data_IF_447495734109
#
_entry.id   IF_447495734109
#
_cell.length_a   1.000
_cell.length_b   1.000
_cell.length_c   1.000
_cell.angle_alpha   90.00
_cell.angle_beta   90.00
_cell.angle_gamma   90.00
#
_symmetry.space_group_name_H-M   'P 1'
#
loop_
_entity.id
_entity.type
_entity.pdbx_description
1 polymer ?
#
# COMPACT_ATOMS: atom_id res chain seq x y z
N UNK A 1 5.70 12.45 19.19
CA UNK A 1 4.65 12.99 18.95
C UNK A 1 3.73 11.99 19.72
N UNK A 2 3.15 12.35 20.84
CA UNK A 2 2.07 11.68 21.62
C UNK A 2 0.49 10.94 20.77
N UNK A 3 -0.07 10.26 21.43
CA UNK A 3 -1.24 10.08 20.94
C UNK A 3 -2.63 10.99 20.36
N UNK A 4 -2.25 12.35 21.45
CA UNK A 4 -2.91 13.39 21.23
C UNK A 4 -2.61 14.01 20.09
N UNK A 5 -1.31 13.90 19.88
CA UNK A 5 -0.57 15.20 18.33
C UNK A 5 -0.83 14.34 17.21
N UNK A 6 -0.87 12.69 16.83
CA UNK A 6 -0.99 12.40 15.96
C UNK A 6 -2.42 12.41 15.40
N UNK A 7 -3.54 12.32 16.65
CA UNK A 7 -5.03 12.53 16.15
C UNK A 7 -5.13 13.57 15.70
N UNK A 8 -4.55 14.56 16.41
CA UNK A 8 -4.72 16.67 16.09
C UNK A 8 -3.96 16.15 14.53
N UNK A 9 -2.90 15.73 14.15
CA UNK A 9 -2.58 16.23 12.79
C UNK A 9 -3.38 15.15 11.65
N UNK A 10 -4.24 14.59 12.47
CA UNK A 10 -5.15 13.66 11.40
C UNK A 10 -6.10 14.04 11.20
N UNK A 11 -6.71 14.67 12.19
CA UNK A 11 -8.07 15.72 12.07
C UNK A 11 -7.79 17.02 11.43
N UNK A 12 -6.64 17.48 11.07
CA UNK A 12 -6.30 18.52 9.95
C UNK A 12 -5.93 17.96 9.20
N UNK A 13 -5.14 16.64 8.51
CA UNK A 13 -4.94 16.42 7.33
C UNK A 13 -6.55 16.21 6.57
N UNK A 14 -7.80 15.31 7.44
CA UNK A 14 -8.80 15.72 6.91
C UNK A 14 -9.73 16.77 6.60
N UNK A 15 -9.31 17.86 7.38
CA UNK A 15 -10.26 19.32 7.18
C UNK A 15 -9.12 19.70 6.32
N UNK A 16 -8.10 19.59 5.45
CA UNK A 16 -7.77 20.38 4.58
C UNK A 16 -8.16 20.19 3.08
N UNK A 17 -9.51 19.13 2.97
CA UNK A 17 -10.10 18.28 2.17
C UNK A 17 -9.39 18.52 0.69
N UNK A 18 -8.33 17.62 1.08
CA UNK A 18 -7.78 17.01 -0.17
C UNK A 18 -8.05 15.63 -1.00
N UNK A 19 -9.24 14.98 -0.20
CA UNK A 19 -9.61 14.21 -1.14
C UNK A 19 -10.23 14.46 -2.10
N UNK A 20 -9.96 14.10 -3.47
CA UNK A 20 -10.57 13.88 -4.64
C UNK A 20 -11.07 12.81 -5.00
N UNK A 21 -12.32 12.47 -6.10
CA UNK A 21 -12.34 11.77 -7.17
C UNK A 21 -12.35 12.06 -8.61
N UNK A 22 -11.86 11.40 -9.33
CA UNK A 22 -12.23 10.94 -10.76
C UNK A 22 -13.16 9.84 -11.08
N UNK A 23 -13.71 10.28 -12.27
CA UNK A 23 -14.69 8.76 -12.85
C UNK A 23 -13.37 8.35 -13.84
N UNK A 24 -13.53 6.84 -13.44
CA UNK A 24 -12.90 5.95 -14.83
C UNK A 24 -13.63 4.70 -15.12
N UNK A 25 -14.41 5.29 -16.33
CA UNK A 25 -15.39 4.59 -16.63
C UNK A 25 -16.43 3.88 -15.72
N UNK A 26 -17.13 5.46 -14.88
CA UNK A 26 -18.51 5.45 -14.65
C UNK A 26 -17.87 4.89 -12.91
N UNK A 27 -17.13 4.43 -12.32
CA UNK A 27 -16.41 4.24 -11.53
C UNK A 27 -15.24 5.36 -10.43
N UNK A 28 -15.97 5.64 -9.30
CA UNK A 28 -15.63 6.94 -8.83
C UNK A 28 -13.54 6.33 -8.22
N UNK A 29 -12.88 6.95 -8.60
CA UNK A 29 -11.49 6.58 -8.38
C UNK A 29 -11.37 7.66 -7.09
N UNK A 30 -11.09 7.19 -5.61
CA UNK A 30 -10.50 8.67 -4.55
C UNK A 30 -9.32 8.73 -4.73
N UNK A 31 -8.33 9.98 -4.51
CA UNK A 31 -7.31 10.19 -4.44
C UNK A 31 -6.91 11.67 -3.82
N UNK A 32 -5.68 11.67 -3.13
CA UNK A 32 -5.25 13.09 -2.82
C UNK A 32 -4.09 13.77 -3.40
N UNK A 33 -3.41 15.10 -3.29
CA UNK A 33 -2.49 15.09 -3.78
C UNK A 33 -2.14 16.42 -2.81
N UNK A 34 -0.98 16.48 -2.35
CA UNK A 34 -0.28 17.38 -1.61
C UNK A 34 1.20 17.45 -2.04
N UNK A 35 1.89 18.98 -1.49
CA UNK A 35 3.03 19.42 -1.91
C UNK A 35 3.40 19.94 -3.51
N UNK A 36 4.92 20.55 -3.65
CA UNK A 36 4.67 21.57 -4.18
C UNK A 36 6.80 21.17 -4.87
N UNK A 37 6.39 19.87 -4.45
CA UNK A 37 8.50 19.39 -4.73
C UNK A 37 8.43 19.15 -6.33
N UNK A 38 9.59 18.85 -6.85
CA UNK A 38 9.48 18.50 -8.14
C UNK A 38 9.54 17.39 -8.54
N UNK A 39 9.78 16.22 -7.94
CA UNK A 39 9.69 15.01 -7.82
C UNK A 39 8.41 14.43 -6.85
N UNK A 40 8.04 13.47 -7.83
CA UNK A 40 6.08 12.93 -7.10
C UNK A 40 6.35 11.32 -6.77
N UNK A 41 6.06 11.30 -5.78
CA UNK A 41 6.02 10.44 -4.81
C UNK A 41 4.22 9.88 -5.26
N UNK A 42 3.94 9.00 -5.63
CA UNK A 42 2.66 7.80 -5.65
C UNK A 42 2.74 6.98 -4.48
N UNK A 43 1.80 7.22 -3.44
CA UNK A 43 1.45 6.76 -2.34
C UNK A 43 0.50 5.24 -2.52
N UNK A 44 0.56 3.96 -2.33
CA UNK A 44 -0.24 2.77 -3.01
C UNK A 44 -0.85 2.26 -1.61
N UNK A 45 -1.56 2.49 -0.52
CA UNK A 45 -2.10 1.98 0.49
C UNK A 45 -2.04 0.38 0.67
N UNK A 46 -1.78 0.19 2.06
CA UNK A 46 -1.97 -1.62 2.16
C UNK A 46 -3.56 -1.74 2.05
N UNK A 47 -4.11 -3.23 2.51
CA UNK A 47 -5.29 -3.80 2.10
C UNK A 47 -6.47 -2.93 2.28
N UNK A 48 -6.80 -2.06 2.91
CA UNK A 48 -7.57 -0.74 3.39
C UNK A 48 -8.04 -0.31 2.32
N UNK A 49 -6.79 0.24 1.07
CA UNK A 49 -7.34 0.87 0.43
C UNK A 49 -7.61 2.35 0.45
N UNK A 50 -7.65 2.72 1.59
CA UNK A 50 -8.36 4.62 2.13
C UNK A 50 -7.19 5.34 1.33
N UNK A 51 -7.46 6.52 1.13
CA UNK A 51 -5.83 7.66 0.66
C UNK A 51 -6.04 8.23 2.32
N UNK A 52 -7.12 8.08 3.41
CA UNK A 52 -6.79 8.33 4.60
C UNK A 52 -5.63 7.77 5.00
N UNK A 53 -5.51 6.60 5.13
CA UNK A 53 -5.05 5.94 5.81
C UNK A 53 -3.19 5.80 5.35
N UNK A 54 -3.22 6.88 4.50
CA UNK A 54 -1.64 7.09 3.64
C UNK A 54 -0.92 8.43 4.70
N UNK A 55 -1.81 9.51 5.32
CA UNK A 55 -1.79 10.77 5.82
C UNK A 55 -0.93 10.88 6.57
N UNK A 56 0.34 9.85 6.91
CA UNK A 56 1.69 10.03 7.56
C UNK A 56 2.21 10.05 6.64
N UNK A 57 2.28 9.63 5.43
CA UNK A 57 3.64 10.08 4.19
C UNK A 57 3.00 11.76 3.99
N UNK A 58 2.11 12.23 3.82
CA UNK A 58 2.16 13.67 3.62
C UNK A 58 2.37 14.15 4.60
N UNK A 59 2.21 14.01 6.21
CA UNK A 59 3.11 14.78 6.95
C UNK A 59 4.50 14.43 7.23
N UNK A 60 5.24 13.54 6.76
CA UNK A 60 6.35 13.00 6.72
C UNK A 60 7.62 13.95 5.28
N UNK A 61 6.61 13.49 3.86
CA UNK A 61 7.13 14.26 2.87
C UNK A 61 6.40 15.35 1.94
N UNK A 62 5.22 15.63 2.30
CA UNK A 62 4.87 16.93 1.25
C UNK A 62 5.21 18.03 1.39
N UNK A 63 6.64 18.56 2.32
CA UNK A 63 7.49 19.50 2.40
C UNK A 63 8.41 19.76 1.55
N UNK A 64 8.86 18.43 0.76
CA UNK A 64 9.99 18.00 0.20
C UNK A 64 9.24 17.90 -0.88
N UNK A 65 8.41 17.10 -1.17
CA UNK A 65 8.21 15.92 -2.41
C UNK A 65 6.38 16.57 -2.66
N UNK A 66 5.97 16.45 -3.64
CA UNK A 66 4.43 16.13 -4.44
C UNK A 66 3.83 14.86 -4.14
N UNK A 67 3.28 14.60 -3.43
CA UNK A 67 2.52 13.47 -2.72
C UNK A 67 1.03 13.22 -3.93
N UNK A 68 1.07 12.15 -4.37
CA UNK A 68 -0.02 11.39 -4.95
C UNK A 68 -0.75 10.15 -4.54
N UNK A 69 -1.54 10.41 -3.47
CA UNK A 69 -2.28 8.96 -2.66
C UNK A 69 -3.38 8.71 -3.65
N UNK A 70 -3.46 7.30 -3.56
CA UNK A 70 -4.40 6.83 -4.76
C UNK A 70 -5.28 5.71 -3.90
N UNK A 71 -6.54 5.94 -3.93
CA UNK A 71 -7.26 4.96 -2.91
C UNK A 71 -7.98 3.70 -4.06
N UNK A 72 -8.02 2.89 -3.33
CA UNK A 72 -8.51 1.91 -4.09
C UNK A 72 -9.93 1.69 -4.73
N UNK A 73 -10.85 1.66 -5.92
CA UNK A 73 -11.93 1.21 -6.06
C UNK A 73 -12.69 -0.17 -5.89
N UNK A 74 -13.89 -0.45 -5.97
CA UNK A 74 -14.27 -1.42 -5.86
C UNK A 74 -14.08 -2.58 -7.44
N UNK A 75 -13.22 -2.44 -7.36
CA UNK A 75 -12.71 -3.31 -8.94
C UNK A 75 -12.28 -4.71 -9.09
N UNK A 76 -12.51 -5.27 -9.61
CA UNK A 76 -12.17 -7.08 -9.60
C UNK A 76 -11.12 -7.96 -9.91
N UNK A 77 -10.68 -6.35 -11.44
CA UNK A 77 -9.23 -7.02 -11.89
C UNK A 77 -8.35 -5.96 -11.70
N UNK A 78 -7.12 -6.96 -11.50
CA UNK A 78 -5.45 -6.15 -11.02
C UNK A 78 -6.02 -5.25 -12.39
N UNK A 79 -6.07 -5.14 -13.73
CA UNK A 79 -5.80 -4.73 -14.91
C UNK A 79 -6.33 -3.43 -14.69
N UNK A 80 -7.70 -3.38 -14.32
CA UNK A 80 -8.59 -2.20 -13.65
C UNK A 80 -8.02 -1.69 -13.14
N UNK A 81 -7.58 -1.98 -11.83
CA UNK A 81 -6.66 -1.08 -10.89
C UNK A 81 -5.95 -0.49 -10.96
N UNK A 82 -4.78 -0.96 -12.04
CA UNK A 82 -3.38 0.08 -11.93
C UNK A 82 -3.76 1.16 -13.01
N UNK A 83 -4.81 0.94 -13.92
CA UNK A 83 -5.34 1.36 -14.60
C UNK A 83 -6.14 3.19 -14.27
N UNK A 84 -7.13 2.42 -13.21
CA UNK A 84 -7.34 3.60 -12.65
C UNK A 84 -6.28 4.40 -11.66
N UNK A 85 -5.23 3.98 -11.30
CA UNK A 85 -4.32 4.70 -10.85
C UNK A 85 -3.05 5.55 -11.74
N UNK A 86 -3.05 4.68 -13.35
CA UNK A 86 -2.90 5.36 -14.19
C UNK A 86 -3.56 7.04 -14.52
N UNK A 87 -5.16 6.31 -14.33
CA UNK A 87 -5.64 7.87 -14.72
C UNK A 87 -5.62 8.55 -13.86
N UNK A 88 -5.47 8.88 -13.08
CA UNK A 88 -5.35 9.82 -11.57
C UNK A 88 -3.83 10.21 -12.19
N UNK A 89 -2.61 10.08 -12.36
CA UNK A 89 -1.61 10.32 -12.98
C UNK A 89 -2.03 11.39 -14.59
N UNK A 90 -2.49 10.71 -14.83
CA UNK A 90 -3.06 11.73 -16.14
C UNK A 90 -3.49 13.01 -15.87
N UNK A 91 -4.22 12.43 -15.12
CA UNK A 91 -5.26 13.63 -14.36
C UNK A 91 -4.50 14.97 -13.46
N UNK A 92 -3.38 14.68 -13.19
CA UNK A 92 -3.10 15.21 -12.02
C UNK A 92 -1.52 16.13 -13.17
N UNK A 93 -1.08 15.06 -14.42
CA UNK A 93 -0.41 15.95 -15.25
C UNK A 93 0.60 15.03 -15.02
N UNK A 94 1.10 13.82 -14.03
CA UNK A 94 2.07 13.44 -13.39
C UNK A 94 2.69 12.22 -15.03
N UNK A 95 3.72 12.90 -15.67
CA UNK A 95 4.13 12.09 -16.33
C UNK A 95 5.19 10.63 -15.66
N UNK A 96 6.26 10.89 -14.68
CA UNK A 96 7.21 9.72 -14.36
C UNK A 96 6.52 10.15 -12.62
N UNK A 97 6.75 8.81 -11.63
CA UNK A 97 7.12 9.20 -10.47
C UNK A 97 7.68 7.66 -9.75
N UNK A 98 7.95 8.16 -8.51
CA UNK A 98 8.36 7.43 -7.44
C UNK A 98 7.40 6.35 -7.28
N UNK A 99 6.91 5.21 -7.70
CA UNK A 99 5.78 4.35 -7.27
C UNK A 99 6.01 3.83 -5.77
N UNK A 100 5.21 3.91 -4.61
CA UNK A 100 5.32 3.58 -3.58
C UNK A 100 4.34 2.67 -2.90
N UNK A 101 4.48 1.12 -2.65
CA UNK A 101 3.41 0.12 -2.37
C UNK A 101 3.50 -0.20 -0.96
N UNK A 102 2.89 -0.24 0.07
CA UNK A 102 3.18 -0.94 1.36
C UNK A 102 1.62 -2.16 1.03
N UNK A 103 2.51 -3.13 1.72
CA UNK A 103 1.89 -4.82 1.77
C UNK A 103 0.99 -5.18 0.52
N UNK A 104 -0.12 -4.82 0.59
CA UNK A 104 -1.10 -5.26 -0.79
C UNK A 104 -0.83 -4.29 -2.04
N UNK A 105 -0.62 -2.82 -1.33
CA UNK A 105 0.34 -1.55 -2.13
C UNK A 105 1.07 -2.60 -2.86
N UNK A 106 2.10 -2.88 -2.36
CA UNK A 106 3.26 -3.50 -3.02
C UNK A 106 2.75 -4.71 -3.88
N UNK A 107 1.68 -5.60 -4.42
CA UNK A 107 1.15 -6.13 -5.53
C UNK A 107 0.65 -5.42 -6.41
N UNK A 108 0.01 -4.40 -5.95
CA UNK A 108 -0.43 -3.22 -6.88
C UNK A 108 0.61 -2.29 -7.66
N UNK A 109 1.70 -1.52 -6.69
CA UNK A 109 3.06 -1.39 -7.54
C UNK A 109 3.87 -2.23 -8.41
N UNK A 110 3.86 -3.44 -7.91
CA UNK A 110 4.82 -4.03 -9.08
C UNK A 110 3.84 -4.64 -10.34
N UNK A 111 2.33 -4.88 -10.44
CA UNK A 111 1.85 -4.86 -11.05
C UNK A 111 1.36 -3.22 -12.10
N UNK A 112 1.36 -2.11 -11.60
CA UNK A 112 1.68 -1.03 -11.92
C UNK A 112 2.95 -0.70 -13.12
N UNK A 113 3.74 -1.28 -12.36
CA UNK A 113 5.21 -1.00 -12.95
C UNK A 113 5.51 -1.85 -13.84
N UNK A 114 4.78 -3.24 -14.10
CA UNK A 114 4.90 -4.00 -15.41
C UNK A 114 3.76 -3.50 -16.23
N UNK A 115 2.92 -2.89 -16.02
CA UNK A 115 1.98 -2.44 -17.09
C UNK A 115 2.01 -0.44 -17.43
N UNK A 116 2.97 0.13 -16.98
CA UNK A 116 2.66 0.98 -17.59
C UNK A 116 4.40 1.47 -16.52
N UNK A 117 5.50 1.18 -17.46
CA UNK A 117 7.14 1.77 -16.75
C UNK A 117 7.44 2.60 -17.05
N UNK A 118 6.43 3.38 -18.20
CA UNK A 118 6.72 4.54 -18.77
C UNK A 118 6.36 5.71 -17.70
N UNK A 119 5.60 5.26 -16.75
CA UNK A 119 5.43 6.30 -15.19
C UNK A 119 6.12 6.18 -14.16
N UNK A 120 7.05 4.79 -14.07
CA UNK A 120 7.60 4.32 -13.22
C UNK A 120 9.15 5.05 -13.01
N UNK A 121 9.96 5.87 -12.31
CA UNK A 121 11.09 6.70 -12.34
C UNK A 121 11.64 5.94 -11.41
N UNK A 122 11.34 5.37 -10.23
CA UNK A 122 11.42 4.68 -9.09
C UNK A 122 10.23 3.55 -8.43
N UNK A 123 10.79 2.40 -8.01
CA UNK A 123 9.77 1.47 -6.65
C UNK A 123 9.98 1.09 -5.94
N UNK A 124 9.17 1.69 -4.73
CA UNK A 124 9.71 1.74 -3.45
C UNK A 124 8.08 0.42 -2.93
N UNK A 125 9.05 -0.78 -2.71
CA UNK A 125 8.07 -2.26 -2.21
C UNK A 125 8.20 -2.64 -0.56
N UNK A 126 7.42 -1.76 0.09
CA UNK A 126 7.61 -2.36 1.72
C UNK A 126 7.13 -3.08 2.04
N UNK A 127 7.26 -4.02 2.49
CA UNK A 127 6.27 -5.21 3.20
C UNK A 127 5.85 -5.86 2.63
N UNK A 128 5.77 -5.65 1.31
CA UNK A 128 5.79 -6.80 -0.03
C UNK A 128 5.75 -8.46 -0.08
N UNK A 129 5.56 -9.19 -0.94
CA UNK A 129 6.18 -10.62 -1.35
C UNK A 129 5.62 -10.87 -2.81
N UNK A 130 7.08 -11.43 -3.77
CA UNK A 130 6.44 -12.08 -4.88
C UNK A 130 5.32 -12.70 -5.02
N UNK A 131 4.57 -13.07 -6.00
CA UNK A 131 3.30 -14.17 -6.14
C UNK A 131 3.73 -15.59 -5.92
N UNK A 132 2.85 -16.19 -5.03
CA UNK A 132 2.59 -17.32 -4.62
C UNK A 132 1.28 -18.19 -5.08
N UNK A 133 1.80 -19.24 -5.59
CA UNK A 133 0.45 -20.11 -5.95
C UNK A 133 0.39 -20.58 -4.59
N UNK A 134 0.68 -20.70 -3.54
CA UNK A 134 -0.04 -21.15 -2.31
C UNK A 134 -0.99 -19.98 -1.99
N UNK A 135 -0.47 -18.76 -1.55
CA UNK A 135 -1.23 -18.09 -1.79
C UNK A 135 -2.51 -17.62 -2.24
N UNK A 136 -2.19 -17.46 -3.51
CA UNK A 136 -3.37 -18.25 -4.41
C UNK A 136 -4.57 -18.78 -4.28
N UNK A 137 -4.17 -19.96 -3.73
CA UNK A 137 -4.73 -21.30 -3.84
C UNK A 137 -5.63 -20.84 -2.51
N UNK A 138 -5.09 -20.00 -1.22
CA UNK A 138 -5.89 -19.96 -0.38
C UNK A 138 -7.17 -18.68 -0.19
N UNK A 139 -6.64 -17.53 -1.05
CA UNK A 139 -7.27 -16.19 -1.68
C UNK A 139 -8.52 -16.92 -2.18
N UNK A 140 -8.41 -17.88 -3.10
CA UNK A 140 -9.16 -18.81 -4.08
C UNK A 140 -10.31 -19.27 -2.84
N UNK A 141 -10.09 -20.14 -2.20
CA UNK A 141 -10.67 -20.90 -0.89
C UNK A 141 -11.70 -19.45 -0.36
N UNK A 142 -10.78 -18.69 -0.26
CA UNK A 142 -11.42 -17.45 1.14
C UNK A 142 -12.58 -16.94 -0.26
N UNK A 143 -12.44 -16.72 -1.13
CA UNK A 143 -13.47 -16.32 -2.38
C UNK A 143 -14.62 -16.86 -2.59
N UNK A 144 -14.56 -18.08 -2.39
CA UNK A 144 -15.72 -19.30 -2.38
C UNK A 144 -16.59 -19.10 -1.15
N UNK A 145 -16.08 -18.83 -0.03
CA UNK A 145 -16.58 -18.67 1.17
C UNK A 145 -16.91 -17.03 1.37
N UNK A 146 -16.17 -16.08 0.81
CA UNK A 146 -16.96 -14.88 1.53
C UNK A 146 -18.20 -14.42 1.16
N UNK A 147 -19.47 -14.81 -0.09
CA UNK A 147 -20.56 -15.03 0.19
C UNK A 147 -21.34 -15.23 1.05
N UNK A 148 -20.80 -16.52 1.87
CA UNK A 148 -21.79 -16.84 2.75
C UNK A 148 -21.25 -16.34 4.07
N UNK A 149 -20.18 -15.81 4.26
CA UNK A 149 -19.82 -15.65 5.68
C UNK A 149 -20.69 -13.80 6.16
N UNK A 150 -21.10 -14.31 7.63
CA UNK A 150 -21.78 -12.21 7.93
C UNK A 150 -20.39 -11.41 7.88
N UNK A 151 -21.46 -10.22 7.65
CA UNK A 151 -19.72 -9.13 7.99
C UNK A 151 -19.95 -8.99 9.11
N UNK A 152 -20.69 -9.53 10.41
CA UNK A 152 -20.09 -8.88 12.27
C UNK A 152 -18.54 -10.05 11.53
N UNK A 153 -18.97 -11.37 11.63
CA UNK A 153 -17.63 -12.18 11.66
C UNK A 153 -16.28 -11.34 10.85
N UNK A 154 -16.42 -11.48 9.71
CA UNK A 154 -15.55 -10.57 8.75
C UNK A 154 -14.55 -9.10 9.50
N UNK A 155 -15.68 -8.49 9.92
CA UNK A 155 -14.98 -7.31 10.76
C UNK A 155 -14.17 -7.89 12.07
N UNK A 156 -14.68 -9.00 12.70
CA UNK A 156 -14.11 -9.84 14.18
C UNK A 156 -12.54 -10.10 13.72
N UNK A 157 -12.68 -10.81 12.62
CA UNK A 157 -11.66 -11.59 11.82
C UNK A 157 -10.75 -10.11 11.26
N UNK A 158 -10.97 -9.02 10.88
CA UNK A 158 -10.02 -8.25 10.65
C UNK A 158 -9.89 -6.91 11.37
N UNK A 159 -10.22 -6.97 12.68
CA UNK A 159 -10.06 -6.31 13.39
C UNK A 159 -9.29 -7.32 14.49
N UNK A 160 -9.35 -8.87 14.53
CA UNK A 160 -8.36 -9.54 15.18
C UNK A 160 -6.78 -10.08 14.17
N UNK A 161 -6.99 -9.54 13.08
CA UNK A 161 -6.27 -8.84 12.34
C UNK A 161 -4.88 -8.37 12.77
N UNK A 162 -5.67 -7.14 12.63
CA UNK A 162 -5.15 -5.50 12.67
C UNK A 162 -4.73 -5.40 14.39
N UNK A 163 -4.98 -6.37 14.91
CA UNK A 163 -4.41 -5.84 16.29
C UNK A 163 -2.83 -7.04 16.33
N UNK A 164 -2.27 -7.49 15.65
CA UNK A 164 -1.07 -8.50 15.19
C UNK A 164 0.07 -7.52 14.89
N UNK A 165 -0.71 -6.29 13.26
CA UNK A 165 0.04 -5.73 12.99
C UNK A 165 1.06 -4.32 13.59
N UNK A 166 0.05 -4.23 15.46
CA UNK A 166 0.56 -2.96 16.40
C UNK A 166 0.71 -4.13 17.11
N UNK A 167 2.23 -4.67 17.77
CA UNK A 167 2.57 -4.95 18.63
C UNK A 167 2.80 -3.90 20.69
N UNK A 168 2.70 -4.41 21.13
CA UNK A 168 2.30 -3.61 22.49
C UNK A 168 2.83 -1.94 22.53
N UNK A 169 4.44 -2.51 22.17
CA UNK A 169 5.48 -1.11 21.89
C UNK A 169 5.30 -0.09 21.22
N UNK A 170 4.05 0.08 20.16
CA UNK A 170 3.82 0.78 18.97
C UNK A 170 3.74 1.93 19.52
N UNK A 171 4.40 2.66 19.51
CA UNK A 171 4.21 4.58 19.65
C UNK A 171 2.68 4.78 19.28
N UNK A 172 1.79 5.64 19.90
CA UNK A 172 0.42 5.80 19.48
C UNK A 172 -0.63 4.90 19.50
N UNK A 173 -0.28 3.38 19.96
CA UNK A 173 -1.30 2.34 19.95
C UNK A 173 -2.34 2.47 19.69
N UNK A 174 -3.11 3.46 20.64
CA UNK A 174 -4.26 3.43 20.72
C UNK A 174 -5.31 3.79 19.52
N UNK A 175 -4.58 5.15 19.25
CA UNK A 175 -4.51 5.68 18.09
C UNK A 175 -4.74 5.07 16.60
N UNK A 176 -3.79 4.25 16.39
CA UNK A 176 -3.53 3.78 15.16
C UNK A 176 -4.55 2.37 15.28
N UNK A 177 -4.45 1.26 16.62
CA UNK A 177 -5.49 0.62 16.73
C UNK A 177 -7.29 1.13 16.41
N UNK A 178 -7.52 2.50 16.75
CA UNK A 178 -9.20 2.95 16.53
C UNK A 178 -8.73 3.12 15.20
N UNK A 179 -7.75 3.98 14.76
CA UNK A 179 -7.92 4.37 13.01
C UNK A 179 -8.04 3.03 12.01
N UNK A 180 -7.06 1.85 12.10
CA UNK A 180 -7.32 0.36 11.37
C UNK A 180 -8.70 -0.27 11.70
N UNK A 181 -8.95 0.04 13.18
CA UNK A 181 -10.45 -0.67 13.14
C UNK A 181 -11.05 -0.14 12.58
N UNK A 182 -11.64 1.44 12.95
CA UNK A 182 -12.79 2.52 12.06
C UNK A 182 -12.16 2.11 10.33
N UNK A 183 -11.05 1.78 9.97
CA UNK A 183 -10.86 1.88 8.40
C UNK A 183 -11.37 0.61 8.28
N UNK A 184 -11.31 -0.66 8.45
CA UNK A 184 -11.79 -1.93 8.63
C UNK A 184 -13.20 -2.04 8.52
N UNK A 185 -13.70 -1.05 9.48
CA UNK A 185 -15.38 -1.46 9.84
C UNK A 185 -15.70 -0.86 8.51
N UNK A 186 -15.47 0.21 7.81
CA UNK A 186 -16.21 0.88 7.03
C UNK A 186 -15.99 -0.33 5.63
N UNK A 187 -15.08 -1.16 5.71
CA UNK A 187 -15.15 -2.25 3.96
C UNK A 187 -16.77 -2.99 3.99
N UNK A 188 -17.10 -3.01 2.99
CA UNK A 188 -18.35 -3.88 2.50
C UNK A 188 -17.33 -5.06 1.85
N UNK A 189 -18.82 -5.99 1.93
CA UNK A 189 -17.84 -7.28 1.16
C UNK A 189 -17.59 -7.43 -0.14
N UNK A 190 -18.28 -6.16 -0.60
CA UNK A 190 -17.66 -5.93 -2.34
C UNK A 190 -16.37 -5.46 -2.30
N UNK A 191 -15.91 -4.67 -1.26
CA UNK A 191 -14.65 -3.90 -1.59
C UNK A 191 -13.78 -5.22 -0.96
N UNK A 192 -13.72 -6.21 -0.24
CA UNK A 192 -13.67 -7.00 0.12
C UNK A 192 -13.53 -8.11 -1.17
N UNK A 193 -14.36 -8.58 -1.57
CA UNK A 193 -14.08 -8.95 -3.23
C UNK A 193 -13.50 -9.00 -4.00
N UNK A 194 -13.61 -7.46 -4.30
CA UNK A 194 -12.58 -6.78 -5.41
C UNK A 194 -11.16 -6.85 -4.65
N UNK A 195 -10.75 -6.58 -3.59
CA UNK A 195 -9.49 -6.45 -3.04
C UNK A 195 -9.02 -8.08 -3.52
N UNK A 196 -9.54 -9.26 -3.01
CA UNK A 196 -9.10 -10.34 -2.68
C UNK A 196 -9.17 -11.30 -4.47
N UNK A 197 -9.74 -10.71 -5.38
CA UNK A 197 -9.88 -10.50 -6.76
C UNK A 197 -8.70 -10.33 -7.28
N UNK A 198 -8.51 -9.20 -7.32
CA UNK A 198 -7.06 -8.63 -7.71
C UNK A 198 -5.66 -8.96 -7.53
N UNK A 199 -5.59 -9.49 -5.74
CA UNK A 199 -4.73 -10.24 -5.10
C UNK A 199 -4.38 -11.41 -5.91
N UNK A 200 -6.13 -12.42 -5.77
CA UNK A 200 -5.60 -13.76 -6.67
C UNK A 200 -5.10 -13.52 -8.26
N UNK A 201 -5.09 -12.61 -9.00
CA UNK A 201 -4.56 -12.34 -10.18
C UNK A 201 -2.92 -12.02 -10.35
N UNK A 202 -2.86 -11.28 -8.90
CA UNK A 202 -1.38 -11.12 -8.94
C UNK A 202 -0.84 -12.10 -8.53
N UNK A 203 -1.24 -13.36 -7.71
CA UNK A 203 -0.35 -14.00 -6.91
C UNK A 203 -0.45 -15.44 -8.05
N UNK A 204 -1.26 -15.15 -8.72
CA UNK A 204 -1.39 -16.35 -10.01
C UNK A 204 -0.51 -16.16 -10.97
N UNK A 205 0.30 -14.61 -11.41
CA UNK A 205 0.65 -14.13 -12.46
C UNK A 205 2.15 -14.70 -11.90
N UNK A 206 2.63 -15.23 -13.63
CA UNK A 206 4.51 -15.48 -13.27
C UNK A 206 5.18 -14.18 -14.21
N UNK A 207 5.42 -13.87 -13.29
CA UNK A 207 6.96 -12.89 -13.59
C UNK A 207 7.63 -13.35 -14.79
N UNK A 208 7.86 -12.57 -15.75
CA UNK A 208 9.35 -12.70 -16.40
C UNK A 208 10.44 -11.92 -16.21
N UNK A 209 11.56 -12.34 -16.94
CA UNK A 209 12.77 -10.75 -16.69
C UNK A 209 12.07 -9.90 -17.28
N UNK A 210 11.53 -9.51 -18.65
CA UNK A 210 10.56 -8.70 -19.46
C UNK A 210 9.69 -8.09 -18.17
N UNK A 211 9.11 -8.67 -16.92
CA UNK A 211 8.03 -7.70 -16.74
C UNK A 211 8.46 -7.25 -15.44
N UNK A 212 9.50 -6.86 -15.90
CA UNK A 212 10.71 -6.18 -14.73
C UNK A 212 10.99 -5.32 -14.80
N UNK A 213 10.80 -3.90 -13.93
CA UNK A 213 11.00 -2.73 -14.33
C UNK A 213 12.44 -2.59 -14.80
N UNK A 214 13.24 -1.62 -15.36
CA UNK A 214 14.63 -1.55 -15.46
C UNK A 214 14.97 -0.37 -14.46
N UNK A 215 14.15 0.75 -14.14
CA UNK A 215 14.37 1.38 -12.76
C UNK A 215 14.78 0.78 -11.53
N UNK A 216 15.29 1.76 -10.92
CA UNK A 216 15.59 0.91 -9.84
C UNK A 216 14.56 0.94 -8.37
N UNK A 217 14.89 -0.15 -7.79
CA UNK A 217 14.34 -0.52 -6.68
C UNK A 217 14.26 -0.82 -5.39
N UNK A 218 14.14 -0.40 -4.88
CA UNK A 218 13.73 -0.53 -3.30
C UNK A 218 13.04 -1.85 -2.40
N UNK A 219 13.14 -2.31 -1.48
CA UNK A 219 13.00 -3.13 -0.74
C UNK A 219 12.77 -2.96 0.41
N UNK A 220 12.00 -2.49 1.61
CA UNK A 220 11.79 -2.54 2.62
C UNK A 220 11.31 -3.17 2.98
N UNK A 221 11.80 -4.22 4.76
CA UNK A 221 11.10 -5.05 5.21
C UNK A 221 11.77 -5.17 6.71
N UNK A 222 10.96 -6.46 7.26
CA UNK A 222 11.31 -6.49 8.44
C UNK A 222 11.54 -8.11 8.77
N UNK A 223 11.98 -8.52 9.78
CA UNK A 223 12.75 -9.69 9.66
C UNK A 223 11.61 -10.66 10.41
N UNK A 224 10.93 -9.66 11.45
CA UNK A 224 9.99 -10.46 12.36
C UNK A 224 8.59 -10.12 11.96
N UNK A 225 8.69 -9.56 10.63
CA UNK A 225 6.90 -9.35 9.95
C UNK A 225 5.82 -10.51 10.23
N UNK A 226 4.89 -10.76 11.05
CA UNK A 226 3.65 -11.83 11.39
C UNK A 226 3.43 -12.25 10.09
N UNK A 227 2.93 -11.32 8.80
CA UNK A 227 2.14 -11.51 7.48
C UNK A 227 2.97 -11.76 6.86
N UNK A 228 4.04 -11.37 6.83
CA UNK A 228 5.11 -12.02 5.25
C UNK A 228 6.25 -12.38 5.53
N UNK A 229 5.76 -13.44 5.72
CA UNK A 229 6.89 -14.64 6.40
C UNK A 229 8.24 -14.69 5.28
N UNK A 230 9.25 -15.36 5.89
CA UNK A 230 11.08 -15.12 5.31
C UNK A 230 10.70 -16.20 3.88
N UNK A 231 10.37 -16.88 3.57
CA UNK A 231 10.18 -16.98 2.50
C UNK A 231 9.88 -16.59 1.07
N UNK A 232 8.52 -15.99 1.46
CA UNK A 232 7.98 -14.86 0.71
C UNK A 232 8.68 -13.78 0.66
N UNK A 233 9.18 -13.29 1.50
CA UNK A 233 10.03 -12.27 1.57
C UNK A 233 11.06 -12.48 0.65
N UNK A 234 12.16 -13.48 0.73
CA UNK A 234 12.99 -14.23 0.10
C UNK A 234 12.92 -14.29 -1.54
N UNK A 235 11.05 -14.77 -1.66
CA UNK A 235 11.20 -15.25 -3.06
C UNK A 235 11.02 -13.21 -3.84
N UNK A 236 10.09 -12.18 -3.30
CA UNK A 236 10.50 -11.11 -3.34
C UNK A 236 12.12 -10.91 -3.60
N UNK A 237 12.90 -10.75 -3.07
CA UNK A 237 14.73 -10.26 -3.28
C UNK A 237 15.34 -11.17 -4.30
N UNK A 238 14.31 -12.22 -4.95
CA UNK A 238 14.65 -13.17 -5.54
C UNK A 238 14.34 -12.75 -7.26
N UNK A 239 13.17 -11.82 -7.44
CA UNK A 239 12.70 -11.81 -8.33
C UNK A 239 12.97 -10.04 -8.66
N UNK A 240 13.71 -9.51 -7.25
CA UNK A 240 14.56 -8.25 -7.77
C UNK A 240 16.04 -8.09 -7.58
N UNK A 241 16.64 -8.95 -8.19
CA UNK A 241 17.99 -9.43 -7.39
C UNK A 241 18.89 -8.52 -7.74
N UNK A 242 18.89 -6.82 -8.15
CA UNK A 242 19.59 -5.75 -8.27
C UNK A 242 18.79 -4.52 -7.19
N UNK A 243 17.73 -5.05 -6.38
CA UNK A 243 16.68 -3.96 -6.00
C UNK A 243 17.88 -3.69 -4.53
N UNK A 244 17.99 -2.45 -4.20
CA UNK A 244 18.44 -2.12 -2.73
C UNK A 244 17.40 -2.60 -1.66
N UNK A 245 18.31 -3.51 -0.83
CA UNK A 245 16.93 -3.96 0.38
C UNK A 245 17.70 -3.37 1.41
N UNK A 246 16.38 -2.75 2.43
CA UNK A 246 16.80 -2.22 3.92
C UNK A 246 15.57 -2.97 4.47
N UNK A 247 16.01 -4.25 5.35
CA UNK A 247 15.55 -4.93 6.46
C UNK A 247 15.94 -4.39 7.87
N UNK A 248 14.82 -4.30 8.54
CA UNK A 248 14.41 -3.65 10.27
C UNK A 248 14.63 -5.25 10.63
N UNK A 249 15.09 -4.75 12.03
CA UNK A 249 15.02 -5.50 13.09
C UNK A 249 13.97 -5.01 14.15
N UNK A 250 12.73 -5.94 14.31
CA UNK A 250 12.25 -5.49 15.13
C UNK A 250 10.60 -4.45 15.45
N UNK A 251 10.59 -3.93 13.66
CA UNK A 251 9.59 -3.90 13.18
C UNK A 251 8.73 -3.73 12.83
N UNK A 252 8.30 -5.32 12.55
CA UNK A 252 6.84 -5.94 12.07
C UNK A 252 6.65 -5.44 10.82
N UNK A 253 5.17 -5.71 10.82
CA UNK A 253 4.54 -5.38 9.40
C UNK A 253 4.54 -3.87 9.15
N UNK A 254 4.94 -2.91 10.14
CA UNK A 254 4.34 -1.25 10.27
C UNK A 254 5.26 -0.29 10.27
N UNK A 255 6.60 -0.97 9.82
CA UNK A 255 7.93 -0.18 10.07
C UNK A 255 7.59 1.03 9.86
N UNK A 256 6.94 2.07 9.14
CA UNK A 256 6.84 3.20 9.07
C UNK A 256 5.57 3.91 10.24
N UNK A 257 5.25 3.16 11.39
CA UNK A 257 4.83 3.53 12.39
C UNK A 257 6.34 2.87 13.52
N UNK A 258 6.52 2.38 13.66
CA UNK A 258 7.13 1.76 15.01
C UNK A 258 8.99 2.19 15.09
N UNK A 259 9.37 2.37 13.22
CA UNK A 259 10.86 2.70 12.71
C UNK A 259 10.54 4.15 11.98
N UNK A 260 9.53 5.14 12.57
CA UNK A 260 8.89 5.97 11.56
C UNK A 260 10.48 6.86 10.70
N UNK A 261 11.23 7.81 11.92
CA UNK A 261 11.74 8.33 11.30
C UNK A 261 13.16 7.71 10.34
N UNK A 262 13.56 6.45 10.73
CA UNK A 262 14.43 5.62 9.90
C UNK A 262 13.49 5.27 8.65
N UNK A 263 12.38 5.54 8.95
CA UNK A 263 12.11 4.67 7.70
C UNK A 263 11.57 5.39 6.35
N UNK A 264 11.29 6.70 7.02
CA UNK A 264 11.01 8.00 6.14
C UNK A 264 12.42 8.33 5.61
N UNK A 265 13.90 8.29 6.27
CA UNK A 265 14.93 8.49 5.66
C UNK A 265 15.55 7.59 4.94
N UNK A 266 15.25 6.18 5.28
CA UNK A 266 15.20 5.27 3.96
C UNK A 266 14.61 5.72 2.27
N UNK A 267 13.69 6.11 2.56
CA UNK A 267 12.63 6.43 1.31
C UNK A 267 13.38 8.08 0.96
N UNK A 268 13.74 9.20 1.71
CA UNK A 268 14.37 10.13 0.96
C UNK A 268 15.63 9.33 0.34
N UNK A 269 16.66 8.96 0.88
CA UNK A 269 18.02 8.46 0.84
C UNK A 269 17.49 7.69 -0.74
N UNK A 270 16.68 6.91 -1.28
CA UNK A 270 16.52 6.36 -2.40
C UNK A 270 16.07 7.38 -3.46
N UNK A 271 14.79 8.14 -3.07
CA UNK A 271 14.39 8.80 -3.98
C UNK A 271 15.24 10.12 -4.39
N UNK A 272 16.61 10.40 -3.47
CA UNK A 272 17.61 11.45 -4.17
C UNK A 272 18.62 10.94 -4.84
N UNK A 273 18.48 9.45 -4.02
CA UNK A 273 19.96 8.62 -5.10
C UNK A 273 19.69 9.09 -6.63
#
# INVERSE_FOLDING_TARGET
VGSSELRVAFERFKARGLLRAIDVGGIPVPYAVAGAGDRTLVVLPGAVGSVESTFVFFLELESTYRIAAVGYPAVTSMADLVSAVAAVLDREGVSEATILGGSYGAAVAQSFARRFPEHVQKLILAHGSGPSPERGRRTRRFLKLLPFLPMPLLRLATAAASSKLLPRETPERDFWKAHLTESFAGLTKKDLDARYRCILEYEDYRFSPEDLPSTPVLIIDSNDDPLVRPPDREALKALYQKARVHTFDGAGHVSSLLRREEYFRVIRSFVES
#
